data_IF_650874527422
#
_entry.id   IF_650874527422
#
_cell.length_a   1.000
_cell.length_b   1.000
_cell.length_c   1.000
_cell.angle_alpha   90.00
_cell.angle_beta   90.00
_cell.angle_gamma   90.00
#
_symmetry.space_group_name_H-M   'P 1'
#
loop_
_entity.id
_entity.type
_entity.pdbx_description
1 polymer ?
#
# COMPACT_ATOMS: atom_id res chain seq x y z
N UNK A 1 19.61 56.10 -12.36
CA UNK A 1 20.28 55.23 -11.72
C UNK A 1 19.43 54.15 -10.69
N UNK A 2 19.10 54.45 -9.60
CA UNK A 2 18.07 54.29 -8.92
C UNK A 2 16.94 53.29 -9.93
N UNK A 3 16.13 53.55 -11.08
CA UNK A 3 15.30 53.08 -11.88
C UNK A 3 15.69 51.27 -12.41
N UNK A 4 17.15 51.73 -13.12
CA UNK A 4 17.83 50.54 -13.49
C UNK A 4 18.13 49.49 -12.50
N UNK A 5 18.71 49.42 -11.35
CA UNK A 5 18.82 48.62 -10.03
C UNK A 5 17.40 48.05 -9.90
N UNK A 6 16.06 48.63 -9.90
CA UNK A 6 14.96 48.14 -9.64
C UNK A 6 14.54 47.04 -11.06
N UNK A 7 14.63 47.66 -11.86
CA UNK A 7 14.33 46.49 -12.87
C UNK A 7 15.16 44.74 -13.00
N UNK A 8 16.45 45.19 -12.74
CA UNK A 8 17.88 44.24 -13.14
C UNK A 8 17.39 42.85 -11.33
N UNK A 9 16.66 43.82 -10.76
CA UNK A 9 16.27 42.95 -9.66
C UNK A 9 14.95 42.10 -9.54
N UNK A 10 14.34 42.64 -10.17
CA UNK A 10 13.25 41.95 -11.08
C UNK A 10 13.50 41.14 -11.62
N UNK A 11 13.98 41.09 -12.45
CA UNK A 11 14.24 40.00 -13.42
C UNK A 11 15.14 39.33 -12.88
N UNK A 12 16.31 38.94 -12.43
CA UNK A 12 17.02 38.25 -11.46
C UNK A 12 15.69 37.22 -10.18
N UNK A 13 14.96 38.33 -9.96
CA UNK A 13 14.16 37.93 -9.20
C UNK A 13 12.99 36.29 -9.66
N UNK A 14 12.76 36.74 -11.16
CA UNK A 14 11.98 36.32 -12.00
C UNK A 14 12.37 34.81 -12.10
N UNK A 15 13.99 35.07 -12.88
CA UNK A 15 14.80 33.36 -13.09
C UNK A 15 14.93 33.09 -12.05
N UNK A 16 15.12 33.42 -10.79
CA UNK A 16 15.20 32.66 -9.10
C UNK A 16 13.78 31.78 -8.96
N UNK A 17 12.42 32.53 -9.48
CA UNK A 17 11.78 31.96 -9.03
C UNK A 17 11.26 31.07 -10.29
N UNK A 18 11.88 31.06 -11.86
CA UNK A 18 11.50 30.05 -12.68
C UNK A 18 12.42 28.79 -12.48
N UNK A 19 13.44 29.28 -11.81
CA UNK A 19 14.81 27.87 -11.19
C UNK A 19 13.95 27.14 -10.02
N UNK A 20 13.30 27.77 -9.42
CA UNK A 20 12.52 26.65 -8.65
C UNK A 20 11.42 26.34 -8.38
N UNK A 21 10.72 27.04 -9.61
CA UNK A 21 9.42 26.33 -10.09
C UNK A 21 10.19 25.00 -11.32
N UNK A 22 11.04 25.02 -11.75
CA UNK A 22 11.81 23.61 -12.47
C UNK A 22 12.11 23.04 -11.02
N UNK A 23 12.80 23.07 -10.62
CA UNK A 23 13.16 22.47 -8.82
C UNK A 23 12.35 21.80 -8.75
N UNK A 24 11.25 22.38 -8.38
CA UNK A 24 10.06 21.89 -7.65
C UNK A 24 9.44 20.44 -8.74
N UNK A 25 9.19 21.01 -9.58
CA UNK A 25 8.56 20.27 -10.87
C UNK A 25 9.83 18.89 -11.20
N UNK A 26 10.72 18.74 -11.05
CA UNK A 26 11.50 17.85 -10.92
C UNK A 26 12.29 16.92 -9.74
N UNK A 27 11.22 17.84 -8.67
CA UNK A 27 11.51 16.73 -7.40
C UNK A 27 9.98 16.32 -7.64
N UNK A 28 8.92 16.62 -8.01
CA UNK A 28 7.41 15.92 -7.69
C UNK A 28 7.86 15.15 -8.75
N UNK A 29 8.71 15.14 -10.44
CA UNK A 29 8.48 14.23 -11.33
C UNK A 29 9.10 12.55 -10.52
N UNK A 30 10.92 12.96 -10.29
CA UNK A 30 11.78 12.50 -9.63
C UNK A 30 10.42 11.44 -7.84
N UNK A 31 9.78 11.82 -7.80
CA UNK A 31 8.69 11.41 -6.39
C UNK A 31 7.93 10.79 -7.36
N UNK A 32 7.05 10.91 -8.13
CA UNK A 32 5.90 10.21 -8.72
C UNK A 32 7.22 9.16 -9.77
N UNK A 33 8.02 8.89 -10.14
CA UNK A 33 8.92 7.92 -10.84
C UNK A 33 9.62 7.17 -9.57
N UNK A 34 9.79 7.48 -8.19
CA UNK A 34 10.55 6.49 -7.24
C UNK A 34 9.09 6.02 -6.71
N UNK A 35 7.77 6.70 -6.56
CA UNK A 35 6.62 5.51 -6.14
C UNK A 35 6.22 5.09 -7.16
N UNK A 36 6.78 4.57 -8.36
CA UNK A 36 5.82 3.76 -9.69
C UNK A 36 5.43 4.15 -10.44
N UNK A 37 5.35 5.40 -11.01
CA UNK A 37 4.41 6.00 -12.08
C UNK A 37 4.75 5.27 -13.68
N UNK A 38 6.08 4.96 -13.76
CA UNK A 38 6.39 3.88 -15.10
C UNK A 38 6.92 2.66 -14.45
N UNK A 39 6.30 1.79 -13.21
CA UNK A 39 6.43 0.14 -13.06
C UNK A 39 5.02 -0.44 -14.09
N UNK A 40 5.56 -1.30 -14.67
CA UNK A 40 5.03 -2.21 -15.59
C UNK A 40 4.41 -2.86 -14.31
N UNK A 41 2.50 -2.83 -14.48
CA UNK A 41 2.07 -4.44 -13.87
C UNK A 41 1.54 -5.60 -14.72
N UNK A 42 2.55 -6.56 -14.01
CA UNK A 42 2.50 -7.35 -14.56
C UNK A 42 1.97 -8.83 -13.94
N UNK A 43 0.55 -9.25 -14.63
CA UNK A 43 -0.15 -10.27 -13.86
C UNK A 43 0.19 -12.14 -14.41
N UNK A 44 0.65 -12.35 -13.43
CA UNK A 44 0.77 -14.07 -14.04
C UNK A 44 -0.75 -14.86 -12.65
N UNK A 45 -0.77 -15.87 -13.57
CA UNK A 45 -1.74 -17.12 -12.98
C UNK A 45 -0.49 -18.03 -12.58
N UNK A 46 -0.51 -18.52 -11.23
CA UNK A 46 0.58 -19.63 -10.57
C UNK A 46 0.53 -20.26 -9.46
N UNK A 47 1.33 -20.89 -8.87
CA UNK A 47 1.46 -21.44 -7.65
C UNK A 47 1.80 -20.37 -6.81
N UNK A 48 1.21 -19.65 -5.53
CA UNK A 48 1.26 -18.44 -4.36
C UNK A 48 2.81 -18.36 -4.56
N UNK A 49 3.27 -16.97 -4.38
CA UNK A 49 4.83 -17.12 -3.62
C UNK A 49 4.35 -17.23 -2.14
N UNK A 50 3.23 -17.32 -1.62
CA UNK A 50 3.51 -17.75 -0.44
C UNK A 50 2.59 -19.21 -0.15
N UNK A 51 3.47 -19.69 1.09
CA UNK A 51 2.84 -20.80 1.64
C UNK A 51 1.75 -20.85 2.28
N UNK A 52 1.31 -21.92 3.41
CA UNK A 52 0.44 -21.25 4.67
C UNK A 52 0.60 -20.25 5.35
N UNK A 53 -0.23 -19.46 5.64
CA UNK A 53 -0.01 -18.35 6.31
C UNK A 53 -0.56 -18.11 7.61
N UNK A 54 0.41 -18.02 9.30
CA UNK A 54 -0.70 -18.10 9.95
C UNK A 54 -0.64 -16.01 10.79
N UNK A 55 -1.36 -15.65 10.70
CA UNK A 55 -1.67 -14.26 10.74
C UNK A 55 -2.97 -13.72 12.25
N UNK A 56 -2.23 -12.49 12.68
CA UNK A 56 -2.95 -12.33 13.57
C UNK A 56 -3.59 -11.03 12.75
N UNK A 57 -4.91 -11.37 12.88
CA UNK A 57 -6.03 -9.95 11.99
C UNK A 57 -6.98 -9.58 13.04
N UNK A 58 -7.61 -8.30 12.79
CA UNK A 58 -8.84 -7.59 12.63
C UNK A 58 -10.11 -7.83 11.87
N UNK A 59 -11.27 -8.17 12.10
CA UNK A 59 -11.86 -7.89 11.27
C UNK A 59 -12.66 -6.55 10.84
N UNK A 60 -13.63 -5.82 9.96
CA UNK A 60 -14.23 -5.36 9.71
C UNK A 60 -15.37 -5.29 8.75
N UNK A 61 -16.21 -4.10 9.07
CA UNK A 61 -17.27 -3.92 7.89
C UNK A 61 -17.36 -2.72 7.64
N UNK A 62 -17.10 -1.79 6.58
CA UNK A 62 -16.83 -0.53 6.37
C UNK A 62 -16.12 -0.01 5.13
N UNK A 63 -16.27 1.08 4.81
CA UNK A 63 -15.13 1.70 3.64
C UNK A 63 -13.80 1.07 4.01
N UNK A 64 -13.12 0.36 2.71
CA UNK A 64 -11.72 0.32 2.73
C UNK A 64 -11.04 1.46 2.65
N UNK A 65 -11.11 2.61 2.29
CA UNK A 65 -10.65 3.67 3.52
C UNK A 65 -10.16 3.71 4.58
N UNK A 66 -10.76 2.97 5.53
CA UNK A 66 -10.57 3.06 6.78
C UNK A 66 -9.51 1.71 7.36
N UNK A 67 -9.67 1.03 6.51
CA UNK A 67 -8.64 0.20 6.56
C UNK A 67 -6.98 0.43 7.03
N UNK A 68 -6.41 2.02 6.95
CA UNK A 68 -5.34 2.23 7.09
C UNK A 68 -4.98 2.30 8.84
N UNK A 69 -6.13 2.91 9.69
CA UNK A 69 -5.82 2.55 10.83
C UNK A 69 -5.76 0.98 11.78
N UNK A 70 -6.27 0.05 11.31
CA UNK A 70 -6.06 -1.49 11.63
C UNK A 70 -4.37 -1.77 10.96
N UNK A 71 -3.62 -1.00 10.01
CA UNK A 71 -2.09 -1.50 9.82
C UNK A 71 -1.94 -0.55 10.97
N UNK A 72 -2.15 0.79 11.19
CA UNK A 72 -1.33 1.23 12.10
C UNK A 72 -1.11 0.68 13.47
N UNK A 73 -2.42 0.08 14.03
CA UNK A 73 -2.84 -0.77 14.93
C UNK A 73 -1.68 -1.66 15.09
N UNK A 74 -1.91 -2.73 13.53
CA UNK A 74 -0.72 -3.86 13.66
C UNK A 74 0.48 -3.48 14.00
N UNK A 75 0.81 -2.47 13.64
CA UNK A 75 2.77 -1.65 13.10
C UNK A 75 3.13 -1.60 14.68
N UNK A 76 1.71 -0.78 15.14
CA UNK A 76 2.25 -0.46 16.84
C UNK A 76 2.57 -1.35 17.82
N UNK A 77 1.90 -2.73 17.74
CA UNK A 77 2.72 -3.97 18.20
C UNK A 77 3.70 -4.87 17.85
N UNK A 78 3.99 -4.69 16.08
CA UNK A 78 5.14 -5.18 15.78
C UNK A 78 5.48 -4.43 14.32
N UNK A 79 6.43 -3.49 13.89
CA UNK A 79 6.92 -3.13 12.91
C UNK A 79 7.75 -3.88 12.30
N UNK A 80 8.12 -4.81 12.62
CA UNK A 80 8.99 -6.28 11.93
C UNK A 80 8.23 -6.89 10.95
N UNK A 81 7.25 -7.14 11.23
CA UNK A 81 6.44 -8.38 10.58
C UNK A 81 5.46 -7.72 9.17
N UNK A 82 5.41 -8.64 8.34
CA UNK A 82 4.91 -8.20 6.83
C UNK A 82 3.46 -7.66 7.33
N UNK A 83 3.33 -6.91 6.73
CA UNK A 83 1.50 -6.71 6.79
C UNK A 83 0.46 -7.51 5.76
N UNK A 84 -0.90 -7.67 6.43
CA UNK A 84 -1.35 -8.31 5.31
C UNK A 84 -3.09 -7.59 5.25
N UNK A 85 -3.61 -7.47 4.12
CA UNK A 85 -4.80 -7.45 4.00
C UNK A 85 -5.64 -8.07 3.13
N UNK A 86 -6.93 -8.65 3.55
CA UNK A 86 -7.91 -9.62 2.80
C UNK A 86 -8.98 -8.94 2.54
N UNK A 87 -9.73 -8.49 1.60
CA UNK A 87 -10.64 -7.66 1.07
C UNK A 87 -11.63 -8.96 0.62
N UNK A 88 -12.79 -8.97 0.93
CA UNK A 88 -14.01 -9.99 0.59
C UNK A 88 -14.82 -9.74 -0.24
N UNK A 89 -14.84 -8.31 -0.73
CA UNK A 89 -15.94 -7.78 -1.75
C UNK A 89 -15.39 -6.92 -2.58
N UNK A 90 -16.07 -6.73 -3.99
CA UNK A 90 -15.69 -5.80 -4.65
C UNK A 90 -16.35 -4.48 -4.75
N UNK A 91 -15.11 -3.38 -4.24
CA UNK A 91 -16.02 -2.08 -4.01
C UNK A 91 -16.52 -1.61 -4.95
N UNK A 92 -16.25 -2.17 -6.06
CA UNK A 92 -17.40 -1.09 -7.57
C UNK A 92 -18.78 -1.92 -7.52
N UNK A 93 -19.12 -3.01 -6.86
CA UNK A 93 -20.44 -3.52 -6.91
C UNK A 93 -20.80 -3.71 -5.32
N UNK A 94 -19.98 -3.84 -4.65
CA UNK A 94 -20.82 -4.00 -2.89
C UNK A 94 -21.01 -2.23 -2.57
N UNK A 95 -21.51 -1.61 -2.20
CA UNK A 95 -21.95 -0.26 -1.10
C UNK A 95 -20.81 0.17 -0.27
N UNK A 96 -19.92 0.57 -0.09
CA UNK A 96 -18.85 1.11 0.76
C UNK A 96 -19.04 0.56 2.44
N UNK A 97 -20.34 0.75 3.38
CA UNK A 97 -20.67 0.22 4.46
C UNK A 97 -20.97 -1.52 4.50
N UNK A 98 -20.75 -2.00 3.60
CA UNK A 98 -21.18 -3.34 3.41
C UNK A 98 -19.85 -4.07 3.26
N UNK A 99 -19.03 -3.57 2.70
CA UNK A 99 -17.93 -4.31 2.58
C UNK A 99 -16.68 -4.97 3.38
N UNK A 100 -16.72 -6.02 3.41
CA UNK A 100 -15.98 -6.57 4.69
C UNK A 100 -14.03 -7.04 4.37
N UNK A 101 -13.31 -6.85 5.41
CA UNK A 101 -12.11 -6.79 4.97
C UNK A 101 -11.35 -7.43 6.42
N UNK A 102 -10.08 -7.91 6.39
CA UNK A 102 -9.26 -7.83 7.59
C UNK A 102 -8.48 -7.73 7.27
N UNK A 103 -7.69 -6.98 8.18
CA UNK A 103 -6.27 -6.60 8.69
C UNK A 103 -5.45 -7.08 9.35
N UNK A 104 -4.28 -7.19 9.23
CA UNK A 104 -3.53 -7.74 10.07
C UNK A 104 -1.95 -7.90 10.10
N UNK A 105 -1.06 -8.98 10.56
CA UNK A 105 0.35 -9.38 10.58
C UNK A 105 0.59 -10.21 10.30
N UNK A 106 0.97 -10.80 9.27
CA UNK A 106 1.62 -12.10 9.39
C UNK A 106 2.96 -12.49 9.92
N UNK A 107 2.08 -13.90 11.11
CA UNK A 107 3.23 -14.11 12.22
C UNK A 107 4.08 -15.12 11.92
N UNK A 108 3.56 -16.52 10.74
CA UNK A 108 4.75 -17.40 10.31
C UNK A 108 4.13 -17.90 8.92
N UNK A 109 5.18 -18.35 8.18
CA UNK A 109 5.17 -18.57 7.05
C UNK A 109 5.11 -20.21 7.01
N UNK A 110 4.64 -21.14 5.92
CA UNK A 110 4.96 -22.26 5.74
C UNK A 110 4.73 -23.39 7.09
N UNK A 111 5.48 -24.07 7.08
CA UNK A 111 5.32 -25.37 8.55
C UNK A 111 5.69 -24.56 9.75
N UNK A 112 6.27 -23.22 9.71
CA UNK A 112 6.72 -22.72 11.34
C UNK A 112 5.65 -22.23 11.71
N UNK A 113 5.65 -22.21 13.28
CA UNK A 113 4.62 -21.99 14.30
C UNK A 113 5.16 -20.73 14.49
N UNK A 114 4.35 -19.90 14.74
CA UNK A 114 4.54 -18.31 14.99
C UNK A 114 5.06 -18.51 16.60
N UNK A 115 5.99 -17.68 17.02
CA UNK A 115 6.33 -17.51 18.33
C UNK A 115 5.10 -16.87 19.67
N UNK A 116 4.95 -17.83 20.79
CA UNK A 116 3.48 -17.59 21.60
C UNK A 116 3.70 -16.50 22.21
N UNK A 117 4.69 -15.68 22.38
CA UNK A 117 4.85 -14.43 23.11
C UNK A 117 3.81 -13.61 22.10
N UNK A 118 4.47 -13.60 20.65
CA UNK A 118 3.70 -12.94 19.67
C UNK A 118 2.11 -13.05 19.44
N UNK A 119 1.97 -14.15 19.56
CA UNK A 119 0.53 -14.62 19.51
C UNK A 119 0.02 -14.18 20.66
N UNK A 120 0.48 -13.81 21.83
CA UNK A 120 -0.29 -13.50 23.15
C UNK A 120 -0.35 -12.02 23.21
N UNK A 121 0.66 -11.81 22.64
CA UNK A 121 0.80 -10.10 22.60
C UNK A 121 -0.17 -9.66 21.36
N UNK A 122 -0.39 -9.98 20.15
CA UNK A 122 -1.43 -9.88 19.63
C UNK A 122 -2.75 -9.60 19.87
N UNK A 123 -3.54 -11.12 20.47
CA UNK A 123 -4.73 -11.04 21.38
C UNK A 123 -4.93 -10.60 22.32
N UNK A 124 -4.03 -10.03 23.28
CA UNK A 124 -4.04 -8.75 24.41
C UNK A 124 -4.30 -7.54 24.03
N UNK A 125 -4.35 -7.42 22.15
CA UNK A 125 -4.96 -6.02 21.46
C UNK A 125 -6.00 -6.21 21.05
N UNK A 126 -6.47 -7.27 20.93
CA UNK A 126 -7.91 -7.89 20.30
C UNK A 126 -7.80 -8.45 19.08
N UNK A 127 -6.58 -8.86 18.87
CA UNK A 127 -6.75 -9.55 17.19
C UNK A 127 -6.92 -10.83 17.19
N UNK A 128 -7.32 -11.53 16.78
CA UNK A 128 -7.70 -12.85 16.25
C UNK A 128 -6.76 -13.63 15.60
N UNK A 129 -6.70 -14.51 16.13
CA UNK A 129 -5.47 -15.39 15.16
C UNK A 129 -6.02 -16.69 14.57
N UNK A 130 -5.55 -16.45 13.22
CA UNK A 130 -6.27 -17.85 12.13
C UNK A 130 -4.99 -18.34 10.62
N UNK A 131 -5.03 -19.27 10.12
CA UNK A 131 -4.03 -20.23 9.84
C UNK A 131 -4.96 -20.21 8.48
N UNK A 132 -4.32 -19.22 7.30
CA UNK A 132 -4.36 -19.49 5.93
C UNK A 132 -4.11 -20.82 5.11
N UNK A 133 -4.66 -21.69 4.96
CA UNK A 133 -4.11 -22.69 3.95
C UNK A 133 -3.43 -22.53 2.76
N UNK A 134 -1.99 -22.65 2.23
CA UNK A 134 -1.51 -22.32 1.24
C UNK A 134 -2.54 -22.59 -0.09
N UNK A 135 -2.76 -21.53 -0.79
CA UNK A 135 -3.70 -21.82 -1.80
C UNK A 135 -2.96 -22.35 -3.06
N UNK A 136 -4.11 -23.41 -3.84
CA UNK A 136 -3.17 -24.10 -5.00
C UNK A 136 -2.86 -23.30 -6.49
N UNK A 137 -3.87 -22.01 -6.44
CA UNK A 137 -3.33 -21.56 -7.88
C UNK A 137 -4.19 -19.89 -7.55
N UNK A 138 -3.69 -19.16 -8.18
CA UNK A 138 -3.28 -17.94 -7.82
C UNK A 138 -3.15 -16.71 -9.03
N UNK A 139 -4.31 -15.23 -8.95
CA UNK A 139 -3.74 -14.56 -9.69
C UNK A 139 -3.00 -13.44 -9.46
N UNK A 140 -1.94 -13.54 -9.77
CA UNK A 140 -1.04 -12.49 -9.18
C UNK A 140 -0.20 -11.06 -10.05
N UNK A 141 0.02 -10.29 -8.90
CA UNK A 141 0.82 -9.03 -9.07
C UNK A 141 1.50 -8.16 -8.17
N UNK A 142 2.68 -7.86 -8.74
CA UNK A 142 3.43 -7.20 -7.63
C UNK A 142 3.52 -5.65 -7.82
N UNK A 143 3.51 -5.11 -7.10
CA UNK A 143 3.79 -3.22 -6.88
C UNK A 143 4.57 -2.67 -6.25
N UNK A 144 5.38 -1.60 -6.28
CA UNK A 144 6.25 -1.24 -5.51
C UNK A 144 5.48 -0.11 -4.05
N UNK A 145 5.50 -0.71 -2.77
CA UNK A 145 5.35 0.37 -1.49
C UNK A 145 5.87 1.07 -1.02
N UNK A 146 6.10 2.16 -1.52
CA UNK A 146 7.50 3.01 -1.53
C UNK A 146 6.87 4.21 -0.73
N UNK A 147 5.37 4.71 -1.30
CA UNK A 147 5.21 6.00 -1.10
C UNK A 147 3.89 5.78 -0.81
N UNK A 148 2.68 7.03 -0.51
CA UNK A 148 1.36 6.87 -0.15
C UNK A 148 0.54 7.14 -1.51
N UNK A 149 1.21 7.72 -2.72
CA UNK A 149 1.02 7.55 -4.06
C UNK A 149 1.27 6.32 -4.04
N UNK A 150 2.13 5.32 -4.22
CA UNK A 150 2.37 4.34 -4.51
C UNK A 150 1.25 3.74 -3.95
N UNK A 151 0.21 3.25 -3.41
CA UNK A 151 -0.99 2.72 -2.78
C UNK A 151 -1.79 3.42 -3.79
N UNK A 152 -2.02 4.79 -3.88
CA UNK A 152 -3.37 4.86 -5.27
C UNK A 152 -2.81 4.26 -6.57
N UNK A 153 -1.63 4.37 -6.50
CA UNK A 153 -1.50 3.93 -8.29
C UNK A 153 -1.56 2.59 -8.68
N UNK A 154 -1.15 1.43 -6.87
CA UNK A 154 -1.49 -0.05 -6.97
C UNK A 154 -3.11 0.12 -7.38
N UNK A 155 -3.76 0.50 -6.44
CA UNK A 155 -5.10 0.41 -6.41
C UNK A 155 -5.92 0.96 -8.10
N UNK A 156 -4.86 2.05 -8.86
CA UNK A 156 -5.88 2.37 -9.71
C UNK A 156 -5.41 1.20 -10.97
N UNK A 157 -3.91 0.85 -11.19
CA UNK A 157 -3.58 0.25 -12.54
C UNK A 157 -3.30 -1.25 -11.79
N UNK A 158 -3.26 -2.00 -10.94
CA UNK A 158 -3.43 -3.33 -10.20
C UNK A 158 -4.38 -3.85 -10.66
N UNK A 159 -6.03 -3.30 -9.80
CA UNK A 159 -6.99 -4.25 -10.11
C UNK A 159 -7.58 -3.90 -11.57
N UNK A 160 -7.52 -2.94 -12.19
CA UNK A 160 -8.03 -3.35 -13.61
C UNK A 160 -7.41 -4.10 -14.54
N UNK A 161 -5.86 -4.83 -14.16
CA UNK A 161 -4.91 -5.40 -14.80
C UNK A 161 -5.45 -6.91 -14.38
N UNK A 162 -5.72 -7.12 -12.80
CA UNK A 162 -6.33 -8.26 -12.83
C UNK A 162 -7.60 -8.38 -13.01
N UNK A 163 -8.54 -7.46 -12.96
CA UNK A 163 -9.81 -7.39 -13.90
C UNK A 163 -9.96 -8.09 -15.19
N UNK A 164 -8.94 -7.83 -15.82
CA UNK A 164 -8.98 -8.18 -17.45
C UNK A 164 -8.16 -9.35 -17.77
N UNK A 165 -7.06 -9.76 -16.59
CA UNK A 165 -6.88 -11.09 -16.48
C UNK A 165 -7.81 -12.26 -16.41
N UNK A 166 -8.75 -12.02 -15.41
CA UNK A 166 -9.61 -12.81 -14.32
C UNK A 166 -10.76 -13.28 -16.06
N UNK A 167 -11.19 -12.19 -16.29
CA UNK A 167 -11.92 -12.47 -17.18
C UNK A 167 -11.98 -13.67 -18.15
#
# INVERSE_FOLDING_TARGET
MRHHASIMSDWMLLGLIAVLVVLLLLTIFAFAVYSGLFTEVVVSAGSPPVGSITLAYKFRVGPYGESGQLFTDGCSISSKLCSIGVYYDNPHTVSPEKCRFAIGRILSEGDAKPSEEQVRRFQKYGFKIFTFPKASHVVMASFPFTTPLSIHLAVNRVHPALDTYIK
#
